data_IF_387950930914
#
_entry.id   IF_387950930914
#
_cell.length_a   1.000
_cell.length_b   1.000
_cell.length_c   1.000
_cell.angle_alpha   90.00
_cell.angle_beta   90.00
_cell.angle_gamma   90.00
#
_symmetry.space_group_name_H-M   'P 1'
#
loop_
_entity.id
_entity.type
_entity.pdbx_description
1 polymer ?
#
# COMPACT_ATOMS: atom_id res chain seq x y z
N UNK A 1 7.11 -24.78 23.53
CA UNK A 1 5.84 -23.71 23.90
C UNK A 1 5.49 -22.43 24.31
N UNK A 2 6.42 -22.07 23.39
CA UNK A 2 6.55 -19.99 23.59
C UNK A 2 6.60 -20.21 21.75
N UNK A 3 6.89 -20.76 20.59
CA UNK A 3 6.94 -21.23 19.52
C UNK A 3 5.75 -20.99 18.42
N UNK A 4 4.48 -21.80 18.94
CA UNK A 4 3.62 -22.27 18.39
C UNK A 4 2.16 -21.11 18.48
N UNK A 5 2.51 -19.63 19.09
CA UNK A 5 1.46 -18.51 19.54
C UNK A 5 1.60 -17.41 18.06
N UNK A 6 2.93 -17.46 18.04
CA UNK A 6 3.17 -16.32 16.93
C UNK A 6 2.93 -16.73 15.13
N UNK A 7 2.00 -17.82 14.97
CA UNK A 7 1.86 -18.09 13.66
C UNK A 7 0.42 -18.20 13.28
N UNK A 8 -0.42 -17.47 13.76
CA UNK A 8 -1.17 -17.34 13.27
C UNK A 8 -1.11 -16.50 11.70
N UNK A 9 -0.93 -16.84 10.44
CA UNK A 9 -0.68 -16.53 9.54
C UNK A 9 -1.87 -15.68 8.67
N UNK A 10 -2.04 -14.45 9.28
CA UNK A 10 -2.93 -13.77 8.71
C UNK A 10 -2.05 -13.30 7.23
N UNK A 11 -3.07 -12.99 6.59
CA UNK A 11 -1.92 -12.72 4.81
C UNK A 11 -1.71 -11.60 5.01
N UNK A 12 -0.35 -11.43 5.64
CA UNK A 12 -0.12 -9.69 5.42
C UNK A 12 0.21 -9.52 3.79
N UNK A 13 -0.24 -8.22 3.68
CA UNK A 13 1.00 -7.94 2.10
C UNK A 13 2.27 -8.12 2.47
N UNK A 14 2.94 -9.47 2.63
CA UNK A 14 4.47 -9.36 2.70
C UNK A 14 5.11 -8.68 1.63
N UNK A 15 4.58 -8.39 0.60
CA UNK A 15 5.23 -7.91 -1.20
C UNK A 15 5.03 -7.25 -1.31
N UNK A 16 5.81 -6.13 -1.75
CA UNK A 16 6.09 -5.09 -2.30
C UNK A 16 4.59 -4.98 -3.74
N UNK A 17 4.64 -6.17 -4.53
CA UNK A 17 3.50 -5.90 -5.48
C UNK A 17 1.98 -5.81 -5.46
N UNK A 18 1.94 -6.23 -4.06
CA UNK A 18 0.63 -6.56 -3.53
C UNK A 18 -0.02 -5.23 -2.96
N UNK A 19 1.46 -4.69 -2.09
CA UNK A 19 1.23 -3.23 -2.15
C UNK A 19 1.29 -2.08 -2.50
N UNK A 20 1.60 -2.50 -4.04
CA UNK A 20 1.54 -1.37 -5.31
C UNK A 20 0.27 -1.49 -5.90
N UNK A 21 0.03 -2.91 -5.91
CA UNK A 21 -1.52 -3.00 -6.36
C UNK A 21 -2.50 -2.61 -5.70
N UNK A 22 -2.94 -2.72 -4.67
CA UNK A 22 -3.83 -2.12 -3.39
C UNK A 22 -3.65 -0.66 -3.64
N UNK A 23 -2.57 0.39 -3.80
CA UNK A 23 -2.34 1.71 -3.55
C UNK A 23 -3.12 1.93 -5.10
N UNK A 24 -2.67 1.47 -6.22
CA UNK A 24 -3.18 1.63 -7.55
C UNK A 24 -4.36 1.34 -7.57
N UNK A 25 -4.78 0.47 -7.09
CA UNK A 25 -6.86 0.34 -6.95
C UNK A 25 -7.35 1.13 -6.43
N UNK A 26 -6.77 1.92 -5.20
CA UNK A 26 -7.32 2.81 -4.53
C UNK A 26 -7.31 4.43 -4.84
N UNK A 27 -6.26 4.91 -5.87
CA UNK A 27 -6.22 5.94 -6.46
C UNK A 27 -7.36 5.89 -7.59
N UNK A 28 -7.42 4.67 -8.22
CA UNK A 28 -7.89 4.55 -9.42
C UNK A 28 -9.63 5.04 -9.00
N UNK A 29 -10.01 4.22 -7.76
CA UNK A 29 -11.11 4.79 -7.31
C UNK A 29 -11.90 5.46 -6.84
N UNK A 30 -10.74 6.25 -6.18
CA UNK A 30 -10.98 8.00 -5.44
C UNK A 30 -10.76 8.73 -6.34
N UNK A 31 -10.12 8.71 -7.24
CA UNK A 31 -10.03 9.75 -8.31
C UNK A 31 -10.49 9.93 -9.46
N UNK A 32 -11.52 8.31 -9.72
CA UNK A 32 -11.47 8.31 -11.06
C UNK A 32 -10.43 8.06 -12.36
N UNK A 33 -9.72 7.06 -12.16
CA UNK A 33 -8.52 6.92 -13.03
C UNK A 33 -8.50 5.45 -13.40
N UNK A 34 -7.49 5.47 -14.70
CA UNK A 34 -7.20 4.25 -14.98
C UNK A 34 -5.72 3.34 -14.28
N UNK A 35 -6.21 2.37 -13.82
CA UNK A 35 -4.99 1.83 -13.40
C UNK A 35 -3.55 2.37 -13.94
N UNK A 36 -3.69 2.16 -15.29
CA UNK A 36 -2.74 2.34 -16.43
C UNK A 36 -1.68 3.94 -16.57
N UNK A 37 -3.32 4.78 -15.83
CA UNK A 37 -2.77 6.55 -15.46
C UNK A 37 -1.66 6.30 -14.59
N UNK A 38 -1.61 5.33 -13.85
CA UNK A 38 -1.03 6.20 -12.31
C UNK A 38 0.17 5.11 -12.49
N UNK A 39 1.48 5.96 -12.05
CA UNK A 39 2.85 5.36 -11.78
C UNK A 39 3.28 5.53 -10.39
N UNK A 40 3.47 4.17 -9.97
CA UNK A 40 4.45 4.18 -9.42
C UNK A 40 6.13 4.95 -9.40
N UNK A 41 6.13 5.82 -8.25
CA UNK A 41 7.20 6.59 -8.38
C UNK A 41 8.44 6.16 -7.24
N UNK A 42 7.52 5.60 -5.89
CA UNK A 42 8.65 5.46 -4.97
C UNK A 42 8.01 3.96 -3.99
N UNK A 43 8.30 2.89 -3.33
CA UNK A 43 7.52 1.84 -2.65
C UNK A 43 8.52 1.71 -1.24
N UNK A 44 8.02 2.08 -0.23
CA UNK A 44 9.14 1.43 1.10
C UNK A 44 8.38 0.66 2.15
N UNK A 45 8.51 0.12 2.35
CA UNK A 45 8.67 -0.65 3.90
C UNK A 45 8.89 -0.03 5.03
N UNK A 46 7.93 0.27 6.31
CA UNK A 46 8.45 0.34 7.68
C UNK A 46 8.20 -0.77 8.07
N UNK A 47 9.81 -1.27 8.90
CA UNK A 47 9.58 -2.32 9.80
C UNK A 47 9.58 -2.44 10.87
N UNK A 48 9.51 -1.30 11.03
CA UNK A 48 8.95 -0.58 12.79
C UNK A 48 7.78 -0.45 13.26
N UNK A 49 6.99 0.26 11.89
CA UNK A 49 5.21 0.19 11.91
C UNK A 49 4.47 -1.11 11.11
N UNK A 50 5.39 -1.73 10.61
CA UNK A 50 4.77 -3.04 10.11
C UNK A 50 3.61 -2.22 8.82
N UNK A 51 3.88 -1.17 8.02
CA UNK A 51 3.26 -0.17 7.53
C UNK A 51 4.15 -0.42 5.91
N UNK A 52 3.22 -0.42 4.67
CA UNK A 52 3.47 -0.36 3.33
C UNK A 52 3.26 1.38 2.97
N UNK A 53 4.34 1.98 2.50
CA UNK A 53 3.80 3.46 1.77
C UNK A 53 4.25 3.30 0.01
N UNK A 54 3.28 3.67 -0.34
CA UNK A 54 3.30 3.76 -2.28
C UNK A 54 2.89 5.21 -2.56
N UNK A 55 4.21 6.12 -3.12
CA UNK A 55 4.00 7.14 -3.54
C UNK A 55 3.79 6.79 -5.45
N UNK A 56 2.38 7.30 -5.36
CA UNK A 56 1.88 7.41 -6.88
C UNK A 56 1.41 8.79 -7.40
N UNK A 57 2.21 8.96 -8.84
CA UNK A 57 1.85 10.02 -9.88
C UNK A 57 1.19 9.83 -10.61
N UNK A 58 0.20 11.24 -10.97
CA UNK A 58 -0.66 11.11 -12.25
C UNK A 58 -1.06 12.49 -12.74
N UNK A 59 -1.17 12.61 -14.12
CA UNK A 59 -0.35 14.05 -14.47
C UNK A 59 0.49 14.80 -13.66
N UNK A 60 -0.26 15.95 -13.11
CA UNK A 60 0.65 16.96 -12.27
C UNK A 60 0.42 16.46 -10.64
N UNK A 61 -0.30 15.61 -10.76
CA UNK A 61 -0.80 14.86 -9.06
C UNK A 61 0.12 13.84 -8.59
N UNK A 62 0.56 13.95 -7.33
CA UNK A 62 0.90 12.60 -6.86
C UNK A 62 0.52 12.60 -5.46
N UNK A 63 0.37 11.43 -5.02
CA UNK A 63 0.35 11.07 -3.27
C UNK A 63 0.81 9.97 -2.92
N UNK A 64 0.87 9.75 -1.11
CA UNK A 64 1.69 9.08 -1.08
C UNK A 64 0.46 8.01 -0.10
N UNK A 65 0.25 7.12 -0.36
CA UNK A 65 -0.81 5.55 0.41
C UNK A 65 0.10 5.39 1.23
N UNK A 66 -0.45 5.13 2.44
CA UNK A 66 -0.35 4.43 3.71
C UNK A 66 -1.08 3.06 3.76
N UNK A 67 -0.86 2.17 4.00
CA UNK A 67 -1.55 0.50 3.96
C UNK A 67 -0.85 -0.17 5.26
N UNK A 68 -2.38 -0.66 5.95
CA UNK A 68 -1.97 -1.39 6.99
C UNK A 68 -1.51 -2.68 6.21
N UNK A 69 -0.60 -3.28 6.61
CA UNK A 69 0.20 -4.65 5.76
C UNK A 69 -0.13 -6.25 6.35
N UNK A 70 -1.25 -5.67 7.39
CA UNK A 70 -1.23 -6.55 8.52
C UNK A 70 -3.02 -7.01 7.71
N UNK A 71 -3.73 -6.25 7.64
CA UNK A 71 -5.33 -6.06 6.93
C UNK A 71 -5.39 -5.76 5.60
N UNK A 72 -4.13 -5.43 5.00
CA UNK A 72 -4.29 -5.26 3.53
C UNK A 72 -5.49 -4.10 3.21
N UNK A 73 -5.36 -3.00 3.85
CA UNK A 73 -5.91 -1.75 3.86
C UNK A 73 -5.21 -0.42 3.34
N UNK A 74 -5.70 0.29 3.04
CA UNK A 74 -5.58 1.80 2.95
C UNK A 74 -5.84 2.41 3.81
N UNK A 75 -4.84 2.62 5.00
CA UNK A 75 -5.35 3.88 6.35
C UNK A 75 -5.10 5.10 5.94
N UNK A 76 -4.28 5.61 4.86
CA UNK A 76 -4.51 7.26 4.37
C UNK A 76 -4.01 7.37 3.00
N UNK A 77 -4.64 8.32 2.55
CA UNK A 77 -4.01 9.02 1.13
C UNK A 77 -3.84 9.99 1.40
N UNK A 78 -2.66 11.12 0.83
CA UNK A 78 -2.00 12.16 1.18
C UNK A 78 -1.90 12.88 0.04
N UNK A 79 -2.31 13.83 -0.70
CA UNK A 79 -1.86 14.60 -1.99
C UNK A 79 -0.62 15.59 -1.82
N UNK A 80 0.17 15.57 -2.18
CA UNK A 80 1.67 16.71 -2.16
C UNK A 80 1.53 17.38 -3.54
#
# INVERSE_FOLDING_TARGET
MLDEVLRTKHERLEKEKDAVALAISGIAKEYDKKPEDLKTLETKYDDDAGDWYVALGWNEKRAIIKMDSVLGTITEIKEI
#
